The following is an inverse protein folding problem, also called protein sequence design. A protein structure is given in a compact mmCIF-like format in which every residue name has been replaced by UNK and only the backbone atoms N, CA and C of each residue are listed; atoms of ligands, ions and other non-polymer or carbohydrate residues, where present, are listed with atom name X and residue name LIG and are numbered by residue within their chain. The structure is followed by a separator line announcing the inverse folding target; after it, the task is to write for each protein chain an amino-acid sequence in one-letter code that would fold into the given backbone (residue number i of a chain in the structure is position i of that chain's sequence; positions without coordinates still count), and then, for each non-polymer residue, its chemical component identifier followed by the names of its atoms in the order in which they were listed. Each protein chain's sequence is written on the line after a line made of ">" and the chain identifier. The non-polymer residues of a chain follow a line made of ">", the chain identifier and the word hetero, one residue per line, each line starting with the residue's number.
data_IF_969458722304
#
_entry.id   IF_969458722304
#
_cell.length_a   1.000
_cell.length_b   1.000
_cell.length_c   1.000
_cell.angle_alpha   90.00
_cell.angle_beta   90.00
_cell.angle_gamma   90.00
#
_symmetry.space_group_name_H-M   'P 1'
#
loop_
_entity.id
_entity.type
_entity.pdbx_description
1 polymer ?
#
# COMPACT_ATOMS: atom_id res chain seq x y z
N UNK A 1 -10.72 -20.07 -5.59
CA UNK A 1 -10.24 -19.10 -4.88
C UNK A 1 -9.90 -17.87 -5.54
N UNK A 2 -7.93 -18.88 -5.18
CA UNK A 2 -6.96 -17.58 -5.76
C UNK A 2 -7.00 -17.25 -7.26
N UNK A 3 -7.32 -17.83 -7.65
CA UNK A 3 -7.40 -17.93 -9.08
C UNK A 3 -8.57 -16.91 -9.95
N UNK A 4 -9.75 -16.55 -8.92
CA UNK A 4 -10.39 -15.89 -8.81
C UNK A 4 -10.09 -14.25 -9.07
N UNK A 5 -9.09 -14.33 -7.66
CA UNK A 5 -8.50 -13.01 -6.87
C UNK A 5 -7.21 -12.90 -8.15
N UNK A 6 -6.45 -13.87 -8.57
CA UNK A 6 -5.85 -13.17 -9.80
C UNK A 6 -6.40 -12.00 -10.78
N UNK A 7 -7.81 -13.00 -10.75
CA UNK A 7 -8.43 -12.40 -12.47
C UNK A 7 -8.82 -11.17 -12.04
N UNK A 8 -9.30 -10.72 -10.66
CA UNK A 8 -9.29 -9.42 -10.38
C UNK A 8 -8.51 -8.20 -10.40
N UNK A 9 -7.54 -9.03 -9.78
CA UNK A 9 -5.94 -8.48 -10.31
C UNK A 9 -5.48 -7.99 -11.19
N UNK A 10 -5.57 -8.96 -12.05
CA UNK A 10 -5.09 -8.79 -13.60
C UNK A 10 -6.16 -7.94 -14.60
N UNK A 11 -7.52 -8.12 -14.17
CA UNK A 11 -8.16 -6.75 -14.96
C UNK A 11 -8.08 -5.31 -13.81
N UNK A 12 -7.61 -5.17 -12.99
CA UNK A 12 -7.31 -3.87 -12.30
C UNK A 12 -5.91 -3.67 -12.95
N UNK A 13 -5.00 -4.61 -13.16
CA UNK A 13 -3.40 -3.96 -13.91
C UNK A 13 -3.68 -3.35 -15.15
N UNK A 14 -4.56 -4.26 -15.94
CA UNK A 14 -4.84 -3.78 -16.98
C UNK A 14 -5.77 -2.29 -17.23
N UNK A 15 -6.82 -2.10 -16.38
CA UNK A 15 -7.57 -0.94 -15.94
C UNK A 15 -6.69 0.24 -15.33
N UNK A 16 -5.77 0.36 -14.80
CA UNK A 16 -4.88 1.28 -14.20
C UNK A 16 -3.66 1.37 -14.78
N UNK A 17 -3.19 0.41 -15.54
CA UNK A 17 -1.89 0.30 -16.33
C UNK A 17 -0.91 0.72 -15.51
N UNK A 18 -0.99 -0.42 -14.53
CA UNK A 18 0.30 -0.57 -13.28
C UNK A 18 -0.04 -1.60 -12.34
N UNK A 19 1.29 -2.06 -11.95
CA UNK A 19 1.17 -3.16 -11.04
C UNK A 19 0.46 -2.90 -9.79
N UNK A 20 -0.03 -4.40 -9.66
CA UNK A 20 -0.87 -3.99 -8.09
C UNK A 20 -0.81 -4.87 -7.36
N UNK A 21 -1.38 -4.98 -6.13
CA UNK A 21 -0.72 -5.62 -4.78
C UNK A 21 -1.52 -5.40 -3.69
N UNK A 22 -2.09 -6.85 -3.32
CA UNK A 22 -2.64 -7.23 -2.58
C UNK A 22 -1.83 -7.20 -0.78
N UNK A 23 -1.49 -6.35 0.57
CA UNK A 23 -0.89 -6.56 1.48
C UNK A 23 -1.81 -6.79 2.77
N UNK A 24 -1.49 -7.51 3.78
CA UNK A 24 -1.96 -7.53 5.03
C UNK A 24 -0.84 -7.29 5.75
N UNK A 25 -1.34 -7.04 7.69
CA UNK A 25 -0.48 -7.06 8.82
C UNK A 25 -0.95 -8.18 9.28
N UNK A 26 0.27 -8.86 8.86
CA UNK A 26 0.32 -10.03 10.11
C UNK A 26 1.29 -10.35 11.13
N UNK A 27 0.98 -10.11 12.80
CA UNK A 27 2.07 -11.05 13.07
C UNK A 27 3.02 -9.72 13.24
N UNK A 28 2.66 -8.08 13.02
CA UNK A 28 3.56 -6.84 13.95
C UNK A 28 4.37 -6.51 12.33
N UNK A 29 4.02 -7.34 10.57
CA UNK A 29 4.89 -6.94 9.42
C UNK A 29 3.84 -7.03 8.62
N UNK A 30 4.31 -6.05 7.33
CA UNK A 30 3.33 -5.67 6.39
C UNK A 30 3.99 -6.84 5.19
N UNK A 31 3.48 -7.27 5.08
CA UNK A 31 3.12 -8.72 3.88
C UNK A 31 2.40 -8.64 2.77
N UNK A 32 3.36 -8.64 1.38
CA UNK A 32 2.49 -8.65 0.37
C UNK A 32 1.93 -9.87 -0.15
N UNK A 33 0.65 -10.11 -0.07
CA UNK A 33 0.19 -11.78 -0.22
C UNK A 33 -0.18 -11.87 -1.89
N UNK A 34 -0.73 -10.78 -2.61
CA UNK A 34 -0.46 -11.50 -4.22
C UNK A 34 -0.42 -10.14 -5.34
N UNK A 35 -0.33 -10.09 -5.84
CA UNK A 35 -0.04 -9.11 -7.25
C UNK A 35 -0.18 -9.73 -8.64
N UNK A 36 -0.16 -8.10 -9.15
CA UNK A 36 -0.31 -8.53 -10.51
C UNK A 36 0.55 -7.78 -11.41
N UNK A 37 1.78 -8.10 -12.30
CA UNK A 37 2.48 -7.08 -12.91
C UNK A 37 1.99 -7.52 -14.32
N UNK A 38 2.78 -6.73 -15.02
CA UNK A 38 3.35 -7.20 -16.79
C UNK A 38 4.27 -6.33 -16.85
N UNK A 39 4.97 -6.68 -18.04
CA UNK A 39 5.99 -6.12 -18.47
C UNK A 39 6.27 -4.62 -18.72
N UNK A 40 4.61 -4.11 -19.14
CA UNK A 40 3.98 -2.90 -19.49
C UNK A 40 4.00 -2.16 -17.75
N UNK A 41 3.81 -3.25 -16.73
CA UNK A 41 3.20 -2.20 -15.99
C UNK A 41 3.84 -3.29 -14.66
N UNK A 42 5.09 -3.10 -14.46
CA UNK A 42 6.26 -4.15 -13.68
C UNK A 42 5.99 -3.39 -12.47
N UNK A 43 6.50 -4.19 -10.84
CA UNK A 43 6.07 -4.03 -9.79
C UNK A 43 7.62 -3.67 -9.54
N UNK A 44 7.42 -2.86 -8.55
CA UNK A 44 8.60 -1.99 -7.49
C UNK A 44 9.59 -3.64 -7.41
N UNK A 45 10.51 -3.09 -7.53
CA UNK A 45 12.42 -3.54 -7.40
C UNK A 45 12.12 -3.07 -5.45
N UNK A 46 12.22 -4.25 -4.71
CA UNK A 46 12.45 -4.47 -3.61
C UNK A 46 13.85 -4.85 -3.16
N UNK A 47 14.18 -3.04 -3.23
CA UNK A 47 15.67 -3.49 -2.02
C UNK A 47 16.04 -3.09 -1.06
N UNK A 48 14.83 -3.21 -0.45
CA UNK A 48 14.79 -3.17 1.18
C UNK A 48 13.64 -4.39 1.77
N UNK A 49 13.89 -5.39 2.67
CA UNK A 49 13.09 -5.37 3.30
C UNK A 49 11.70 -4.74 3.23
N UNK A 50 10.51 -5.26 2.55
CA UNK A 50 9.36 -4.45 2.93
C UNK A 50 8.46 -4.78 4.22
N UNK A 51 8.96 -5.86 4.98
CA UNK A 51 8.33 -5.84 6.26
C UNK A 51 8.59 -4.52 7.28
N UNK A 52 10.61 -4.14 6.40
CA UNK A 52 10.86 -2.95 7.25
C UNK A 52 10.36 -1.74 7.10
N UNK A 53 9.42 -1.23 6.12
CA UNK A 53 9.05 0.10 5.34
C UNK A 53 7.77 0.26 5.20
N UNK A 54 7.26 0.04 6.21
CA UNK A 54 6.27 0.49 6.37
C UNK A 54 5.90 1.95 6.77
N UNK A 55 6.55 2.61 7.53
CA UNK A 55 6.66 4.14 7.32
C UNK A 55 6.66 5.40 6.09
N UNK A 56 7.44 4.23 5.10
CA UNK A 56 7.97 4.92 3.98
C UNK A 56 7.09 4.51 2.72
N UNK A 57 6.47 3.24 3.01
CA UNK A 57 5.26 3.26 1.62
C UNK A 57 4.08 3.48 1.86
N UNK A 58 3.16 3.43 0.62
CA UNK A 58 1.59 3.95 0.60
C UNK A 58 0.69 2.58 1.54
N UNK A 59 1.24 1.35 0.93
CA UNK A 59 1.30 -0.17 1.88
C UNK A 59 1.06 -0.31 2.97
N UNK A 60 2.23 0.48 3.45
CA UNK A 60 2.81 0.17 5.26
C UNK A 60 1.90 1.23 5.84
N UNK A 61 1.93 2.66 5.09
CA UNK A 61 0.86 4.03 5.77
C UNK A 61 -0.70 3.38 5.86
N UNK A 62 -0.97 3.12 4.69
CA UNK A 62 -2.13 2.04 4.54
C UNK A 62 -2.87 1.46 5.87
N UNK A 63 -2.20 0.36 6.08
CA UNK A 63 -2.06 -0.13 7.17
C UNK A 63 -1.84 0.14 8.47
N UNK A 64 -0.88 0.80 8.97
CA UNK A 64 -1.19 1.50 9.88
C UNK A 64 -2.04 2.51 10.38
N UNK A 65 -2.82 3.08 9.68
CA UNK A 65 -3.89 4.33 9.46
C UNK A 65 -5.12 2.90 9.96
N UNK A 66 -5.34 1.92 10.04
CA UNK A 66 -6.43 0.60 10.12
C UNK A 66 -5.75 0.23 11.75
N UNK A 67 -5.29 0.40 12.12
CA UNK A 67 -4.54 0.41 13.64
C UNK A 67 -4.74 0.90 14.94
N UNK A 68 -4.92 0.55 15.69
CA UNK A 68 -5.52 1.76 17.00
C UNK A 68 -4.08 3.02 17.63
N UNK A 69 -4.60 3.40 18.36
CA UNK A 69 -3.14 4.24 18.44
C UNK A 69 -2.05 3.25 19.35
N UNK A 70 -2.42 2.27 20.26
CA UNK A 70 -1.48 0.84 21.13
C UNK A 70 -0.71 0.33 19.99
N UNK A 71 -1.36 0.10 18.88
CA UNK A 71 -1.09 -1.13 17.65
C UNK A 71 0.49 0.33 17.07
N UNK A 72 0.05 0.88 16.45
CA UNK A 72 1.13 1.99 15.79
C UNK A 72 2.24 2.15 16.27
N UNK A 73 2.21 2.39 17.84
CA UNK A 73 3.12 2.76 18.87
C UNK A 73 3.88 1.52 19.32
N UNK A 74 3.47 0.21 19.44
CA UNK A 74 4.01 -1.49 19.27
C UNK A 74 4.63 -1.43 18.04
N UNK A 75 4.12 -1.05 16.72
CA UNK A 75 4.83 -1.11 15.31
C UNK A 75 5.95 -0.70 15.37
N UNK A 76 5.54 0.86 16.00
CA UNK A 76 7.32 1.97 15.78
C UNK A 76 8.30 1.44 17.01
N UNK A 77 7.74 0.99 17.98
CA UNK A 77 8.75 0.30 19.16
C UNK A 77 10.06 -0.75 18.35
N UNK A 78 8.87 -1.87 17.57
CA UNK A 78 9.67 -2.77 17.15
C UNK A 78 10.13 -2.64 15.63
N UNK A 79 9.88 -1.93 14.66
CA UNK A 79 10.57 -1.27 13.68
C UNK A 79 11.08 -0.07 13.51
N UNK A 80 12.72 0.43 12.93
CA UNK A 80 13.29 1.22 12.83
C UNK A 80 12.79 1.84 11.81
N UNK A 81 12.72 3.77 11.50
CA UNK A 81 12.08 4.30 10.70
C UNK A 81 13.52 4.40 9.79
N UNK A 82 13.84 3.62 9.07
CA UNK A 82 14.92 3.77 8.06
C UNK A 82 15.37 5.01 7.16
N UNK A 83 15.68 5.51 7.10
CA UNK A 83 15.75 6.97 5.68
C UNK A 83 16.17 6.02 4.67
N UNK A 84 15.21 5.94 3.31
CA UNK A 84 15.29 5.96 2.02
C UNK A 84 15.40 6.38 1.60
N UNK A 85 14.80 7.49 1.45
CA UNK A 85 14.97 8.93 0.08
C UNK A 85 15.03 9.84 1.18
N UNK A 86 15.37 11.52 0.52
CA UNK A 86 14.99 12.71 1.20
C UNK A 86 13.54 12.61 1.34
N UNK A 87 12.01 11.80 1.22
CA UNK A 87 11.15 12.42 1.42
C UNK A 87 11.09 11.24 2.61
N UNK A 88 11.61 10.01 2.97
CA UNK A 88 11.19 9.24 4.05
C UNK A 88 11.26 9.96 5.44
N UNK A 89 9.70 10.24 5.77
CA UNK A 89 9.25 10.71 7.13
C UNK A 89 9.95 9.63 8.01
N UNK A 90 10.94 10.25 8.93
CA UNK A 90 11.92 9.51 10.10
C UNK A 90 11.20 9.84 11.61
N UNK A 91 10.36 10.86 11.90
CA UNK A 91 10.17 11.27 13.20
C UNK A 91 8.74 10.35 13.63
N UNK A 92 8.70 9.53 14.36
CA UNK A 92 7.55 9.27 14.88
C UNK A 92 6.18 10.01 15.28
N UNK A 93 6.48 10.90 15.63
CA UNK A 93 5.76 12.07 15.84
C UNK A 93 4.96 12.51 14.68
N UNK A 94 5.59 12.79 13.19
CA UNK A 94 4.82 13.24 12.22
C UNK A 94 4.54 12.21 11.47
N UNK A 95 4.95 11.05 12.18
CA UNK A 95 4.29 9.48 11.22
C UNK A 95 3.09 9.65 12.09
N UNK A 96 2.74 9.91 13.38
CA UNK A 96 1.46 9.21 14.23
C UNK A 96 0.38 10.51 13.81
N UNK A 97 0.99 11.91 13.66
CA UNK A 97 0.21 13.25 13.31
C UNK A 97 -0.24 12.66 11.74
N UNK A 98 0.06 12.27 10.67
CA UNK A 98 0.12 11.94 9.61
C UNK A 98 -1.31 11.02 9.43
N UNK A 99 -0.47 9.92 10.01
CA UNK A 99 -1.73 8.71 10.24
C UNK A 99 -3.29 9.22 10.57
N UNK A 100 -3.00 9.65 11.71
CA UNK A 100 -4.02 10.44 11.92
C UNK A 100 -5.22 11.28 11.42
N UNK A 101 -4.42 11.82 10.54
CA UNK A 101 -5.38 12.67 9.81
C UNK A 101 -5.28 12.17 8.62
N UNK A 102 -4.84 11.27 8.56
CA UNK A 102 -5.74 10.67 6.57
C UNK A 102 -6.88 10.22 6.97
N UNK A 103 -8.14 10.97 5.82
CA UNK A 103 -9.17 10.69 6.03
C UNK A 103 -9.13 9.18 4.92
N UNK A 104 -10.19 8.29 5.75
CA UNK A 104 -10.37 6.67 5.74
C UNK A 104 -10.64 6.55 3.85
N UNK A 105 -11.71 7.62 3.81
CA UNK A 105 -12.06 7.87 2.26
C UNK A 105 -10.85 8.42 0.82
N UNK A 106 -9.78 8.50 1.30
CA UNK A 106 -8.89 8.98 0.48
C UNK A 106 -7.54 8.71 0.57
N UNK A 107 -7.29 8.08 -0.82
CA UNK A 107 -6.17 6.63 -0.98
C UNK A 107 -4.62 7.73 -0.66
N UNK A 108 -4.06 6.66 0.66
CA UNK A 108 -2.27 6.92 0.81
C UNK A 108 -1.35 6.92 -0.03
N UNK A 109 -0.41 7.95 -0.66
CA UNK A 109 0.04 8.42 -1.39
C UNK A 109 1.40 8.35 -0.73
N UNK A 110 2.15 7.78 -1.34
CA UNK A 110 3.59 7.11 -1.44
C UNK A 110 4.46 8.06 -2.49
N UNK A 111 4.71 9.29 -2.50
CA UNK A 111 5.56 10.50 -3.66
C UNK A 111 7.05 10.14 -3.18
N UNK A 112 7.82 8.99 -3.93
CA UNK A 112 9.38 8.95 -3.21
C UNK A 112 9.41 8.92 -2.04
N UNK A 113 9.36 8.31 -1.55
CA UNK A 113 9.15 7.82 0.20
C UNK A 113 10.44 7.04 0.33
N UNK A 114 9.73 5.70 -0.21
CA UNK A 114 10.75 4.75 -0.10
C UNK A 114 11.55 4.43 -0.95
N UNK A 115 11.33 4.70 -2.38
CA UNK A 115 12.28 4.72 -3.37
C UNK A 115 12.11 5.83 -4.51
N UNK A 116 13.31 6.44 -4.63
CA UNK A 116 13.62 7.38 -5.70
C UNK A 116 13.41 6.85 -7.63
N UNK A 117 12.02 7.62 -7.77
CA UNK A 117 11.91 7.16 -9.46
C UNK A 117 10.61 6.31 -9.36
N UNK A 118 9.68 5.81 -8.08
CA UNK A 118 8.34 5.30 -7.91
C UNK A 118 7.61 6.31 -6.79
N UNK A 119 6.67 6.13 -7.15
CA UNK A 119 5.10 6.82 -6.56
C UNK A 119 4.13 5.52 -6.35
N UNK A 120 3.57 5.31 -5.61
CA UNK A 120 2.48 4.49 -5.10
C UNK A 120 1.14 4.49 -3.82
N UNK A 121 0.20 4.41 -4.51
CA UNK A 121 -1.15 4.66 -4.02
C UNK A 121 -1.47 3.54 -3.15
N UNK A 122 -2.64 3.44 -2.02
CA UNK A 122 -3.13 2.51 -1.13
C UNK A 122 -4.14 3.14 -0.59
N UNK A 123 -5.59 1.69 -0.74
CA UNK A 123 -6.79 1.74 -0.34
C UNK A 123 -7.00 1.25 0.65
N UNK A 124 -7.49 0.99 1.98
CA UNK A 124 -7.44 -0.25 2.75
C UNK A 124 -8.93 -0.93 2.27
N UNK A 125 -8.54 -2.11 2.48
CA UNK A 125 -9.60 -3.06 2.09
C UNK A 125 -9.59 -4.19 3.53
N UNK A 126 -10.75 -4.14 3.71
CA UNK A 126 -10.99 -4.83 5.31
C UNK A 126 -11.82 -6.23 5.03
N UNK A 127 -10.68 -7.25 5.38
CA UNK A 127 -11.24 -9.01 5.01
C UNK A 127 -11.62 -9.14 7.01
N UNK A 128 -12.43 -9.63 7.58
CA UNK A 128 -12.86 -9.91 8.42
C UNK A 128 -11.57 -9.18 9.98
N UNK A 129 -10.92 -9.13 10.67
CA UNK A 129 -10.57 -8.45 11.87
C UNK A 129 -9.47 -8.17 11.30
N UNK A 130 -8.40 -8.64 10.52
CA UNK A 130 -7.14 -8.47 9.88
C UNK A 130 -7.19 -7.30 8.82
N UNK A 131 -6.28 -6.05 9.15
CA UNK A 131 -5.85 -4.93 8.44
C UNK A 131 -5.09 -5.29 6.85
N UNK A 132 -5.76 -5.07 5.57
CA UNK A 132 -5.57 -4.94 4.73
C UNK A 132 -5.26 -3.94 3.75
N UNK A 133 -4.83 -4.14 2.53
CA UNK A 133 -4.60 -2.73 1.72
C UNK A 133 -4.74 -3.16 -0.09
N UNK A 134 -5.68 -2.64 -0.83
CA UNK A 134 -5.09 -2.52 -2.11
C UNK A 134 -4.44 -1.47 -2.82
N UNK A 135 -3.15 -2.33 -3.16
CA UNK A 135 -2.26 -1.22 -3.97
C UNK A 135 -1.52 -1.02 -5.24
N UNK A 136 -0.92 0.44 -5.75
CA UNK A 136 -0.52 0.10 -6.93
C UNK A 136 0.61 0.71 -6.99
N UNK A 137 1.85 0.98 -7.85
CA UNK A 137 2.55 0.89 -8.09
C UNK A 137 3.33 1.89 -9.42
N UNK A 138 3.81 2.80 -10.17
CA UNK A 138 4.02 3.31 -10.93
C UNK A 138 5.07 3.95 -11.28
N UNK A 139 6.14 4.13 -12.23
CA UNK A 139 7.39 4.76 -12.35
C UNK A 139 7.14 6.65 -12.41
N UNK A 140 7.96 7.11 -11.57
CA UNK A 140 7.62 8.92 -11.17
C UNK A 140 6.99 9.04 -12.56
N UNK A 141 7.79 9.00 -13.61
CA UNK A 141 7.02 9.23 -15.06
C UNK A 141 5.97 9.73 -15.17
N UNK A 142 5.02 8.79 -14.44
CA UNK A 142 3.77 8.72 -14.57
C UNK A 142 2.44 9.20 -13.79
N UNK A 143 3.79 10.15 -12.24
CA UNK A 143 3.11 10.32 -11.54
C UNK A 143 1.78 10.91 -11.58
N UNK A 144 1.31 11.75 -12.71
CA UNK A 144 0.63 12.96 -13.46
C UNK A 144 -0.82 11.53 -13.80
N UNK A 145 -0.58 10.21 -13.70
CA UNK A 145 -1.39 9.49 -13.36
C UNK A 145 -2.15 9.15 -12.55
N UNK A 146 -1.46 9.11 -11.45
CA UNK A 146 -0.93 8.07 -10.20
C UNK A 146 -2.97 8.68 -9.25
N UNK A 147 -3.22 10.29 -9.40
CA UNK A 147 -4.50 10.62 -8.70
C UNK A 147 -5.88 9.75 -9.29
N UNK A 148 -5.94 9.88 -10.54
CA UNK A 148 -6.64 8.84 -11.61
C UNK A 148 -6.76 7.12 -10.95
N UNK A 149 -5.37 6.74 -11.34
CA UNK A 149 -5.79 5.21 -10.64
C UNK A 149 -5.70 5.16 -9.43
N UNK A 150 -5.71 5.44 -8.71
CA UNK A 150 -5.85 5.36 -7.00
C UNK A 150 -7.19 5.41 -6.27
N UNK A 151 -7.73 6.32 -7.56
CA UNK A 151 -9.41 6.80 -7.67
C UNK A 151 -10.04 5.18 -8.00
N UNK A 152 -9.74 4.64 -9.22
CA UNK A 152 -10.35 3.55 -9.67
C UNK A 152 -9.95 2.29 -8.95
N UNK A 153 -8.74 2.14 -8.42
CA UNK A 153 -8.25 1.17 -6.73
C UNK A 153 -9.66 1.79 -6.17
N UNK A 154 -10.07 2.50 -5.44
CA UNK A 154 -11.04 2.94 -4.08
C UNK A 154 -12.30 2.48 -4.76
N UNK A 155 -12.78 2.62 -6.18
CA UNK A 155 -13.60 2.35 -6.72
C UNK A 155 -14.11 0.61 -6.65
N UNK A 156 -13.22 0.50 -6.81
CA UNK A 156 -13.11 -1.22 -7.03
C UNK A 156 -12.54 -2.43 -5.63
N UNK A 157 -12.25 -1.40 -4.91
CA UNK A 157 -11.59 -1.91 -3.57
C UNK A 157 -12.96 -3.31 -2.91
N UNK A 158 -14.36 -2.89 -3.06
CA UNK A 158 -15.04 -3.74 -2.43
C UNK A 158 -15.04 -5.35 -3.44
N UNK A 159 -14.79 -5.28 -4.83
CA UNK A 159 -15.09 -6.17 -5.61
C UNK A 159 -13.78 -7.05 -4.89
N UNK A 160 -12.41 -6.46 -4.70
CA UNK A 160 -11.22 -7.17 -4.29
C UNK A 160 -11.93 -7.76 -3.06
N UNK A 161 -12.34 -7.42 -2.53
CA UNK A 161 -12.83 -7.73 -0.82
C UNK A 161 -13.82 -8.83 -1.14
N UNK A 162 -15.02 -8.81 -2.03
CA UNK A 162 -15.52 -10.12 -2.66
C UNK A 162 -15.39 -10.97 -2.98
N UNK A 163 -14.04 -11.02 -3.56
CA UNK A 163 -12.90 -11.84 -4.03
C UNK A 163 -12.23 -12.64 -3.02
N UNK A 164 -12.18 -12.24 -2.00
CA UNK A 164 -11.48 -12.69 -0.85
C UNK A 164 -12.43 -13.41 0.16
N UNK A 165 -13.58 -12.95 -0.11
CA UNK A 165 -14.49 -13.57 0.69
C UNK A 165 -14.87 -14.48 0.44
N UNK A 166 -14.64 -15.35 -0.45
CA UNK A 166 -15.19 -16.21 -2.00
C UNK A 166 -13.85 -17.74 -1.68
#
# INVERSE_FOLDING_TARGET
>A
MREQLQRTLDGLRDSVGAAVYISRYVDGEVRVTQYADSPAAPRVNEWVDFRCSAHATAVGKSLLTQLDHAGRRDHLARHKMARFTSRTITSDKLLLSRLEAQPPSVPVLDLQEYAVGTVCAAVPITAGASAGCLALSMPVEHAHRLRRAADTLNRNAARVVLSLAI
#
